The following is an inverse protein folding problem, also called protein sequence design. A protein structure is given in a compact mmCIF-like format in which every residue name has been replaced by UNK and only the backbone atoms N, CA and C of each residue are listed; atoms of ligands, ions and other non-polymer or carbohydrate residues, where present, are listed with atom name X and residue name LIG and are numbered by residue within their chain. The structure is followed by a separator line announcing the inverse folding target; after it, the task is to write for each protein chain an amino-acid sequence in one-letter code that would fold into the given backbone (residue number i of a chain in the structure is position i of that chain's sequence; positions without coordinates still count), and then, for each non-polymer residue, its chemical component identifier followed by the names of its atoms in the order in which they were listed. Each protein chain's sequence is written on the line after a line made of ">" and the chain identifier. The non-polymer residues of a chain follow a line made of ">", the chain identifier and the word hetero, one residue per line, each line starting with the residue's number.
data_IF_947768345739
#
_entry.id   IF_947768345739
#
_cell.length_a   1.000
_cell.length_b   1.000
_cell.length_c   1.000
_cell.angle_alpha   90.00
_cell.angle_beta   90.00
_cell.angle_gamma   90.00
#
_symmetry.space_group_name_H-M   'P 1'
#
loop_
_entity.id
_entity.type
_entity.pdbx_description
1 polymer ?
#
# COMPACT_ATOMS: atom_id res chain seq x y z
N UNK A 1 -2.17 -0.50 4.87
CA UNK A 1 -2.32 0.16 6.47
C UNK A 1 -1.30 -0.59 6.55
N UNK A 2 -0.74 -2.17 6.62
CA UNK A 2 -0.30 -3.02 7.59
C UNK A 2 1.13 -2.94 6.96
N UNK A 3 1.55 -2.45 5.90
CA UNK A 3 3.11 -2.37 5.63
C UNK A 3 3.05 -0.67 6.66
N UNK A 4 2.35 0.47 6.43
CA UNK A 4 2.70 1.30 7.46
C UNK A 4 2.59 1.30 8.45
N UNK A 5 2.89 0.50 9.15
CA UNK A 5 2.41 0.29 10.92
C UNK A 5 3.09 1.04 11.53
N UNK A 6 4.62 1.02 10.66
CA UNK A 6 6.18 1.88 11.42
C UNK A 6 6.21 2.88 11.02
N UNK A 7 5.61 3.63 10.03
CA UNK A 7 5.51 4.71 9.19
C UNK A 7 5.48 6.05 9.41
N UNK A 8 5.89 6.96 9.12
CA UNK A 8 5.61 8.31 10.07
C UNK A 8 3.95 8.70 9.47
N UNK A 9 2.98 8.81 10.42
CA UNK A 9 2.01 9.23 10.11
C UNK A 9 1.59 10.43 9.16
N UNK A 10 2.52 11.57 9.05
CA UNK A 10 2.26 12.58 8.01
C UNK A 10 3.27 12.16 6.73
N UNK A 11 4.24 11.38 6.74
CA UNK A 11 4.62 10.74 5.78
C UNK A 11 3.11 9.73 5.04
N UNK A 12 2.68 8.71 5.96
CA UNK A 12 1.32 8.14 5.13
C UNK A 12 0.07 9.58 4.78
N UNK A 13 -0.28 10.07 5.55
CA UNK A 13 -0.91 10.97 4.75
C UNK A 13 -0.52 12.15 3.59
N UNK A 14 0.42 12.59 3.67
CA UNK A 14 1.20 13.31 2.35
C UNK A 14 1.54 12.03 1.08
N UNK A 15 1.78 10.72 1.51
CA UNK A 15 1.49 10.14 -0.01
C UNK A 15 0.26 9.68 -0.35
N UNK A 16 -0.53 9.13 0.62
CA UNK A 16 -1.98 9.31 0.12
C UNK A 16 -2.30 10.20 -0.86
N UNK A 17 -2.58 11.34 0.04
CA UNK A 17 -2.87 12.62 -0.91
C UNK A 17 -2.46 13.00 -1.94
N UNK A 18 -1.03 12.32 -2.31
CA UNK A 18 -0.17 12.82 -3.64
C UNK A 18 -0.22 11.50 -4.09
N UNK A 19 -0.72 10.33 -4.24
CA UNK A 19 -1.60 9.04 -5.20
C UNK A 19 -2.98 10.01 -5.20
N UNK A 20 -3.62 10.43 -4.42
CA UNK A 20 -5.04 11.02 -4.97
C UNK A 20 -5.05 12.07 -5.55
N UNK A 21 -3.86 13.27 -5.73
CA UNK A 21 -3.96 13.97 -6.60
C UNK A 21 -3.50 13.81 -7.21
N UNK A 22 -2.50 13.18 -7.86
CA UNK A 22 -1.71 12.43 -9.07
C UNK A 22 -2.52 12.04 -9.92
N UNK A 23 -3.58 10.87 -10.00
CA UNK A 23 -4.09 10.39 -10.65
C UNK A 23 -5.99 11.07 -10.98
N UNK A 24 -5.97 12.26 -10.28
CA UNK A 24 -7.12 12.95 -10.48
C UNK A 24 -6.45 14.46 -11.05
N UNK A 25 -5.56 14.62 -11.40
CA UNK A 25 -4.42 15.76 -12.22
C UNK A 25 -4.41 14.87 -13.46
N UNK A 26 -4.09 13.22 -13.61
CA UNK A 26 -4.23 12.29 -15.07
C UNK A 26 -5.45 12.88 -15.32
N UNK A 27 -6.32 11.99 -14.88
CA UNK A 27 -8.14 11.53 -15.24
C UNK A 27 -8.73 12.06 -13.96
N UNK A 28 -9.63 13.10 -14.14
CA UNK A 28 -10.63 13.14 -12.82
C UNK A 28 -11.76 12.65 -13.24
N UNK A 29 -12.02 11.52 -13.65
CA UNK A 29 -13.13 10.57 -14.57
C UNK A 29 -12.38 9.33 -13.42
N UNK A 30 -11.60 9.36 -12.56
CA UNK A 30 -11.06 7.73 -12.10
C UNK A 30 -11.60 7.80 -10.65
N UNK A 31 -12.27 6.79 -10.48
CA UNK A 31 -12.66 6.49 -9.22
C UNK A 31 -11.46 5.94 -8.62
N UNK A 32 -11.78 5.99 -7.26
CA UNK A 32 -10.97 5.98 -6.29
C UNK A 32 -11.68 5.52 -4.87
N UNK A 33 -10.60 3.53 -4.32
CA UNK A 33 -11.88 3.76 -3.60
C UNK A 33 -10.61 3.28 -2.36
N UNK A 34 -10.58 3.29 -1.31
CA UNK A 34 -9.02 2.68 -0.26
C UNK A 34 -9.81 1.50 0.37
N UNK A 35 -8.93 0.71 0.48
CA UNK A 35 -9.03 -0.89 0.47
C UNK A 35 -7.67 -0.70 2.27
N UNK A 36 -8.78 -1.52 3.27
CA UNK A 36 -7.59 -1.48 4.71
C UNK A 36 -7.74 -2.58 5.02
N UNK A 37 -6.85 -3.44 4.66
CA UNK A 37 -6.28 -4.65 5.63
C UNK A 37 -6.29 -4.77 6.89
N UNK A 38 -5.83 -6.06 7.61
CA UNK A 38 -5.92 -5.92 8.69
C UNK A 38 -4.62 -7.11 9.34
N UNK A 39 -3.89 -6.88 10.59
CA UNK A 39 -3.02 -8.14 10.89
C UNK A 39 -3.20 -8.27 12.76
N UNK A 40 -2.55 -9.28 12.84
CA UNK A 40 -3.09 -9.66 14.12
C UNK A 40 -2.46 -8.48 15.19
N UNK A 41 -1.55 -7.77 15.11
CA UNK A 41 -0.78 -6.77 15.79
C UNK A 41 -2.24 -5.43 15.76
N UNK A 42 -3.12 -5.54 14.84
CA UNK A 42 -4.24 -4.31 15.02
C UNK A 42 -5.14 -4.84 15.56
N UNK A 43 -5.54 -6.01 16.35
CA UNK A 43 -6.27 -6.52 16.46
C UNK A 43 -7.35 -5.74 18.11
N UNK A 44 -5.92 -5.44 19.07
CA UNK A 44 -5.99 -5.14 20.30
C UNK A 44 -7.55 -3.64 19.93
N UNK A 45 -6.86 -2.67 19.08
CA UNK A 45 -7.16 -1.23 18.62
C UNK A 45 -8.86 -1.74 18.08
N UNK A 46 -8.82 -2.72 16.99
CA UNK A 46 -9.90 -3.06 16.57
C UNK A 46 -11.04 -3.17 17.30
N UNK A 47 -10.90 -3.94 18.22
CA UNK A 47 -11.71 -4.81 19.20
C UNK A 47 -11.94 -3.90 20.43
N UNK A 48 -11.24 -2.49 20.33
CA UNK A 48 -11.43 -1.37 21.27
C UNK A 48 -12.32 -0.21 20.54
N UNK A 49 -13.07 -0.25 18.51
CA UNK A 49 -13.64 0.03 18.50
C UNK A 49 -12.88 1.26 17.69
N UNK A 50 -11.73 0.93 17.98
CA UNK A 50 -10.51 1.93 17.42
C UNK A 50 -9.94 1.27 15.90
N UNK A 51 -9.86 2.55 15.08
CA UNK A 51 -9.34 2.30 13.65
C UNK A 51 -7.82 2.18 13.60
N UNK A 52 -6.87 1.75 13.61
CA UNK A 52 -5.58 1.36 13.42
C UNK A 52 -4.90 2.43 13.23
N UNK A 53 -4.02 3.10 13.57
CA UNK A 53 -3.12 4.48 13.42
C UNK A 53 -2.69 4.68 11.87
N UNK A 54 -2.05 3.81 11.11
CA UNK A 54 -2.09 4.22 9.59
C UNK A 54 -3.30 4.72 8.98
N UNK A 55 -4.82 3.69 9.23
CA UNK A 55 -5.78 3.35 8.94
C UNK A 55 -6.69 4.96 8.96
N UNK A 56 -6.12 5.34 10.03
CA UNK A 56 -6.65 6.67 10.53
C UNK A 56 -6.50 7.76 9.98
N UNK A 57 -5.04 7.97 9.27
CA UNK A 57 -4.15 9.06 8.79
C UNK A 57 -4.78 8.84 7.30
N UNK A 58 -4.61 7.70 6.59
CA UNK A 58 -5.53 7.50 5.17
C UNK A 58 -6.82 8.08 5.03
N UNK A 59 -7.65 8.10 6.58
CA UNK A 59 -9.14 8.20 6.37
C UNK A 59 -9.63 9.68 5.68
N UNK A 60 -8.06 10.36 6.90
CA UNK A 60 -8.32 11.88 6.78
C UNK A 60 -8.07 12.55 5.34
N UNK A 61 -7.71 11.68 4.48
CA UNK A 61 -6.83 12.11 2.60
C UNK A 61 -8.57 11.41 2.32
N UNK A 62 -9.05 10.20 2.61
CA UNK A 62 -10.76 9.98 1.84
C UNK A 62 -11.65 10.69 2.77
N UNK A 63 -11.86 11.19 3.64
CA UNK A 63 -12.85 12.04 4.02
C UNK A 63 -12.67 13.56 3.16
N UNK A 64 -11.49 13.60 3.06
CA UNK A 64 -11.31 15.41 2.66
C UNK A 64 -11.68 14.94 1.12
N UNK A 65 -11.48 14.43 0.38
CA UNK A 65 -11.83 13.92 -1.02
C UNK A 65 -12.70 13.44 -1.22
N UNK A 66 -13.75 12.76 -0.54
CA UNK A 66 -15.43 12.04 -0.33
C UNK A 66 -14.49 11.00 -1.31
N UNK A 67 -13.87 10.65 -0.75
CA UNK A 67 -13.11 8.93 -1.41
C UNK A 67 -13.84 7.74 -0.22
N UNK A 68 -14.50 7.06 -0.78
CA UNK A 68 -14.95 6.10 -0.31
C UNK A 68 -13.88 4.77 0.20
N UNK A 69 -13.83 4.26 1.54
CA UNK A 69 -13.53 2.93 1.98
C UNK A 69 -13.71 2.22 2.49
N UNK A 70 -13.31 0.85 2.17
CA UNK A 70 -13.53 -0.85 2.73
C UNK A 70 -12.65 -1.10 3.41
N UNK A 71 -13.24 -1.24 4.96
CA UNK A 71 -12.67 -1.84 6.35
C UNK A 71 -13.04 -3.79 6.32
N UNK A 72 -11.90 -4.13 5.78
CA UNK A 72 -12.08 -5.31 5.72
C UNK A 72 -12.09 -6.00 7.23
N UNK A 73 -11.32 -5.36 8.50
CA UNK A 73 -11.67 -5.58 9.71
C UNK A 73 -13.49 -5.94 10.27
N UNK A 74 -13.92 -5.11 9.45
CA UNK A 74 -15.37 -5.37 9.95
C UNK A 74 -16.15 -6.53 10.03
N UNK A 75 -16.04 -7.24 8.99
CA UNK A 75 -16.59 -9.50 8.86
C UNK A 75 -15.49 -9.84 9.41
N UNK A 76 -14.28 -9.62 9.37
CA UNK A 76 -13.52 -10.71 10.31
C UNK A 76 -13.91 -10.34 12.05
N UNK A 77 -13.64 -9.40 12.14
CA UNK A 77 -14.47 -9.08 13.68
C UNK A 77 -15.63 -9.29 13.91
N UNK A 78 -16.72 -9.59 13.11
CA UNK A 78 -18.07 -9.85 13.66
C UNK A 78 -18.11 -11.93 13.79
N UNK A 79 -17.10 -12.17 12.86
CA UNK A 79 -17.03 -13.71 12.32
C UNK A 79 -16.46 -13.89 13.90
N UNK A 80 -15.14 -13.14 14.13
CA UNK A 80 -14.57 -13.39 15.79
C UNK A 80 -15.24 -13.38 16.85
N UNK A 81 -16.34 -12.12 16.69
CA UNK A 81 -17.15 -12.41 18.23
C UNK A 81 -18.19 -13.06 18.22
N UNK A 82 -18.52 -13.53 16.67
CA UNK A 82 -19.49 -14.90 16.86
C UNK A 82 -18.91 -16.16 17.40
N UNK A 83 -17.49 -16.46 17.77
CA UNK A 83 -16.75 -17.99 17.74
C UNK A 83 -16.68 -18.37 16.61
N UNK A 84 -16.88 -17.77 15.34
CA UNK A 84 -17.24 -18.61 13.55
C UNK A 84 -15.48 -18.68 13.07
N UNK A 85 -14.69 -17.41 13.74
CA UNK A 85 -13.21 -17.33 13.46
C UNK A 85 -12.28 -17.66 14.52
N UNK A 86 -10.66 -18.28 14.04
CA UNK A 86 -9.31 -18.11 14.33
C UNK A 86 -8.59 -17.40 13.31
N UNK A 87 -8.75 -15.84 14.55
CA UNK A 87 -7.62 -15.25 13.71
C UNK A 87 -6.25 -15.94 13.10
N UNK A 88 -5.24 -16.19 13.77
CA UNK A 88 -4.27 -16.70 13.61
C UNK A 88 -4.49 -18.57 14.30
N UNK A 89 -3.54 -19.35 12.74
CA UNK A 89 -4.15 -20.65 13.17
C UNK A 89 -2.95 -21.56 12.36
N UNK A 90 -2.63 -22.27 11.93
CA UNK A 90 -2.85 -23.71 11.22
C UNK A 90 -3.99 -23.89 10.16
N UNK A 91 -4.07 -23.60 8.97
CA UNK A 91 -5.24 -23.93 8.26
C UNK A 91 -5.38 -25.12 7.69
N UNK A 92 -4.71 -26.16 7.95
CA UNK A 92 -4.59 -27.84 7.55
C UNK A 92 -5.31 -28.02 8.98
N UNK A 93 -5.13 -27.48 9.87
CA UNK A 93 -5.94 -28.36 11.43
C UNK A 93 -7.77 -28.01 11.59
N UNK A 94 -8.14 -28.86 11.98
CA UNK A 94 -9.70 -28.80 12.23
C UNK A 94 -9.64 -27.84 13.44
N UNK A 95 -10.71 -26.86 13.48
CA UNK A 95 -11.00 -25.85 14.77
C UNK A 95 -12.22 -25.92 15.17
N UNK A 96 -13.19 -27.01 15.04
CA UNK A 96 -14.46 -27.33 15.36
C UNK A 96 -15.37 -26.50 14.61
N UNK A 97 -15.26 -26.82 13.15
CA UNK A 97 -16.05 -25.89 12.20
C UNK A 97 -15.46 -24.51 12.02
N UNK A 98 -14.60 -24.17 12.54
CA UNK A 98 -13.98 -22.48 12.69
C UNK A 98 -13.26 -22.24 11.83
N UNK A 99 -13.16 -20.83 10.93
CA UNK A 99 -12.30 -20.54 9.55
C UNK A 99 -11.16 -19.91 10.41
N UNK A 100 -10.06 -20.91 9.56
CA UNK A 100 -9.03 -20.12 9.82
C UNK A 100 -7.92 -18.89 9.14
N UNK A 101 -8.18 -17.58 9.69
CA UNK A 101 -7.89 -16.21 8.80
C UNK A 101 -7.17 -15.85 8.34
N UNK A 102 -6.05 -16.51 8.83
CA UNK A 102 -3.92 -16.33 8.89
C UNK A 102 -3.55 -17.52 9.29
N UNK A 103 -2.52 -18.01 8.82
CA UNK A 103 -1.39 -18.39 9.16
C UNK A 103 -0.25 -18.17 9.97
N UNK A 104 -0.14 -16.74 9.72
CA UNK A 104 1.43 -16.03 10.06
C UNK A 104 0.64 -15.13 10.50
N UNK A 105 -0.36 -14.60 10.93
CA UNK A 105 -1.38 -13.31 11.74
C UNK A 105 -0.96 -12.05 10.54
N UNK A 106 -0.98 -12.19 9.22
CA UNK A 106 -1.10 -11.01 8.40
C UNK A 106 -1.66 -11.72 7.04
N UNK A 107 -1.02 -12.24 6.41
CA UNK A 107 -1.45 -12.87 5.08
C UNK A 107 -2.69 -13.88 5.24
N UNK A 108 -4.23 -13.41 4.97
CA UNK A 108 -5.20 -14.11 5.21
C UNK A 108 -5.32 -15.17 3.98
N UNK A 109 -5.66 -16.75 5.08
CA UNK A 109 -5.62 -17.68 3.87
C UNK A 109 -6.44 -18.20 2.76
N UNK A 110 -6.29 -18.63 1.57
CA UNK A 110 -6.94 -19.02 0.71
C UNK A 110 -8.24 -19.51 1.12
N UNK A 111 -8.52 -20.59 1.39
CA UNK A 111 -9.71 -21.08 2.07
C UNK A 111 -10.49 -20.46 2.83
N UNK A 112 -9.82 -20.08 3.83
CA UNK A 112 -10.82 -18.67 4.72
C UNK A 112 -10.71 -17.34 5.17
N UNK A 113 -9.35 -16.60 5.13
CA UNK A 113 -9.11 -15.17 4.90
C UNK A 113 -9.49 -14.53 3.55
N UNK A 114 -9.32 -15.23 2.28
CA UNK A 114 -9.72 -14.13 1.00
C UNK A 114 -11.14 -14.67 0.86
N UNK A 115 -12.19 -15.36 1.21
CA UNK A 115 -14.02 -15.41 0.91
C UNK A 115 -14.02 -14.61 1.34
N UNK A 116 -13.40 -14.17 2.26
CA UNK A 116 -14.00 -12.89 3.86
C UNK A 116 -13.81 -11.88 2.65
N UNK A 117 -12.48 -11.60 2.56
CA UNK A 117 -12.15 -10.05 1.83
C UNK A 117 -12.64 -10.25 0.50
N UNK A 118 -13.37 -11.43 -0.35
CA UNK A 118 -13.74 -11.02 -1.31
C UNK A 118 -15.27 -10.69 -1.27
N UNK A 119 -16.16 -11.29 0.19
CA UNK A 119 -17.53 -11.05 -0.15
C UNK A 119 -17.54 -9.49 0.36
N UNK A 120 -17.04 -9.04 1.44
CA UNK A 120 -16.76 -7.62 1.89
C UNK A 120 -16.65 -6.62 1.16
N UNK A 121 -15.48 -7.26 0.33
CA UNK A 121 -15.47 -6.10 -1.27
C UNK A 121 -16.40 -5.91 -2.25
N UNK A 122 -17.02 -6.96 -2.59
CA UNK A 122 -18.25 -7.38 -3.35
C UNK A 122 -19.26 -6.53 -2.94
N UNK A 123 -19.52 -6.59 -1.47
CA UNK A 123 -21.10 -6.45 -1.36
C UNK A 123 -20.78 -4.33 -1.36
N UNK A 124 -19.66 -3.96 -1.15
CA UNK A 124 -19.18 -2.35 -0.93
C UNK A 124 -19.18 -2.17 -2.68
N UNK A 125 -18.71 -2.41 -3.54
CA UNK A 125 -18.58 -2.60 -5.05
C UNK A 125 -19.82 -2.33 -5.03
N UNK A 126 -21.07 -3.46 -5.17
CA UNK A 126 -22.20 -3.29 -5.51
C UNK A 126 -22.93 -2.13 -4.94
N UNK A 127 -22.78 -1.81 -3.41
CA UNK A 127 -23.45 -0.67 -2.97
C UNK A 127 -22.87 0.63 -3.66
N UNK A 128 -21.52 1.14 -4.27
CA UNK A 128 -20.71 2.05 -4.43
C UNK A 128 -21.20 2.34 -6.06
N UNK A 129 -21.48 1.27 -6.68
CA UNK A 129 -22.13 1.21 -8.07
C UNK A 129 -23.36 1.56 -8.85
N UNK A 130 -23.95 2.00 -7.26
CA UNK A 130 -25.13 2.96 -7.46
C UNK A 130 -25.30 4.29 -7.59
N UNK A 131 -23.54 5.03 -7.31
CA UNK A 131 -23.41 6.45 -7.55
C UNK A 131 -23.76 6.79 -8.64
N UNK A 132 -23.95 8.08 -8.89
CA UNK A 132 -23.72 8.40 -10.02
C UNK A 132 -22.01 9.13 -10.64
N UNK A 133 -21.94 8.93 -12.03
CA UNK A 133 -20.60 8.93 -12.40
C UNK A 133 -20.58 10.42 -12.70
N UNK A 134 -19.57 11.10 -12.30
CA UNK A 134 -19.33 12.74 -12.27
C UNK A 134 -17.63 12.73 -11.82
N UNK A 135 -17.23 13.71 -12.43
CA UNK A 135 -15.68 14.28 -12.37
C UNK A 135 -15.54 14.84 -10.96
N UNK A 136 -14.25 13.84 -10.40
CA UNK A 136 -13.66 14.42 -9.21
C UNK A 136 -13.50 15.95 -9.22
N UNK A 137 -13.58 16.76 -8.36
CA UNK A 137 -13.18 18.27 -7.95
C UNK A 137 -11.65 17.95 -7.43
N UNK A 138 -10.70 18.30 -7.70
CA UNK A 138 -9.58 18.25 -7.48
C UNK A 138 -9.44 19.49 -6.48
N UNK A 139 -9.97 19.38 -4.79
CA UNK A 139 -9.74 20.44 -3.66
C UNK A 139 -7.92 20.98 -4.06
N UNK A 140 -8.15 22.32 -3.20
CA UNK A 140 -6.64 22.83 -2.42
C UNK A 140 -6.47 21.66 -1.71
N UNK A 141 -5.03 21.44 -1.53
CA UNK A 141 -3.98 20.45 -0.96
C UNK A 141 -4.53 20.48 0.70
N UNK A 142 -5.38 19.27 0.89
CA UNK A 142 -5.07 18.97 2.43
C UNK A 142 -4.10 19.02 3.13
N UNK A 143 -2.89 18.83 2.55
CA UNK A 143 -0.99 19.28 3.19
C UNK A 143 -1.14 19.57 2.08
N UNK A 144 0.00 20.64 2.28
CA UNK A 144 1.19 21.70 1.97
C UNK A 144 2.26 20.85 1.79
N UNK A 145 2.64 20.69 0.35
CA UNK A 145 3.85 19.52 -0.01
C UNK A 145 3.82 18.41 0.76
N UNK A 146 2.13 17.65 0.12
CA UNK A 146 2.09 16.17 -0.01
C UNK A 146 2.79 15.73 -1.93
N UNK A 147 3.00 14.80 -1.84
CA UNK A 147 3.59 14.08 -2.62
C UNK A 147 3.63 13.74 -4.09
N UNK A 148 2.27 14.87 -4.74
CA UNK A 148 1.98 15.14 -5.85
C UNK A 148 3.10 15.22 -6.90
N UNK A 149 4.06 16.09 -6.83
CA UNK A 149 5.17 16.06 -7.59
C UNK A 149 6.45 15.49 -7.38
N UNK A 150 5.73 14.24 -6.96
CA UNK A 150 7.23 13.15 -6.99
C UNK A 150 7.36 12.63 -8.01
N UNK A 151 8.39 12.28 -8.24
CA UNK A 151 9.01 11.44 -9.55
C UNK A 151 9.45 10.49 -9.46
N UNK A 152 9.72 9.08 -10.30
CA UNK A 152 10.69 8.18 -9.81
C UNK A 152 11.61 8.75 -11.20
N UNK A 153 12.94 8.54 -11.36
CA UNK A 153 14.21 8.78 -12.17
C UNK A 153 14.85 7.51 -12.36
N UNK A 154 14.59 6.76 -13.31
CA UNK A 154 14.99 5.78 -13.99
C UNK A 154 17.05 5.83 -13.90
N UNK A 155 17.59 5.09 -13.23
CA UNK A 155 18.78 4.76 -13.01
C UNK A 155 19.91 5.46 -14.30
N UNK A 156 18.99 4.73 -15.72
CA UNK A 156 20.05 5.32 -16.88
C UNK A 156 20.08 6.94 -17.15
N UNK A 157 18.93 7.59 -16.32
CA UNK A 157 19.18 9.14 -16.42
C UNK A 157 20.37 9.78 -15.47
N UNK A 158 21.14 8.88 -14.40
CA UNK A 158 21.99 9.29 -13.70
C UNK A 158 23.03 9.65 -14.46
N UNK A 159 23.46 11.04 -13.78
CA UNK A 159 25.52 11.35 -14.57
C UNK A 159 25.98 10.34 -13.21
N UNK A 160 26.77 9.57 -13.55
CA UNK A 160 27.79 8.76 -12.71
C UNK A 160 29.03 8.64 -13.47
N UNK A 161 30.06 8.25 -12.77
CA UNK A 161 31.59 7.58 -13.09
C UNK A 161 31.68 6.27 -13.91
N UNK A 162 32.54 6.39 -14.53
CA UNK A 162 32.93 5.51 -15.38
C UNK A 162 33.29 3.76 -14.42
N UNK A 163 33.63 3.65 -13.27
CA UNK A 163 33.23 2.20 -12.78
C UNK A 163 32.20 2.16 -12.25
N UNK A 164 30.68 2.81 -12.44
CA UNK A 164 29.96 1.83 -12.89
C UNK A 164 29.42 1.14 -14.05
N UNK A 165 28.50 -0.22 -13.27
CA UNK A 165 28.27 -0.56 -14.82
C UNK A 165 26.07 -0.76 -14.48
N UNK A 166 26.04 -0.53 -15.77
CA UNK A 166 24.27 -1.19 -15.86
C UNK A 166 24.49 -2.40 -15.79
N UNK A 167 23.56 -2.77 -14.96
CA UNK A 167 22.99 -4.56 -15.35
C UNK A 167 21.78 -4.69 -15.41
N UNK A 168 21.57 -5.31 -16.31
CA UNK A 168 19.69 -5.92 -16.54
C UNK A 168 19.92 -7.37 -16.51
N UNK A 169 18.25 -7.91 -17.12
CA UNK A 169 18.27 -9.44 -16.38
C UNK A 169 19.00 -10.55 -17.36
N UNK A 170 19.91 -9.80 -18.70
CA UNK A 170 20.60 -10.20 -19.90
C UNK A 170 22.07 -10.73 -19.12
N UNK A 171 22.27 -10.09 -17.53
CA UNK A 171 23.76 -10.37 -17.29
C UNK A 171 23.54 -10.97 -16.26
N UNK A 172 24.63 -11.68 -16.18
CA UNK A 172 24.87 -12.79 -14.80
C UNK A 172 25.02 -12.31 -13.62
N UNK A 173 26.07 -10.91 -13.55
CA UNK A 173 25.85 -10.56 -11.99
C UNK A 173 24.16 -9.86 -11.62
N UNK A 174 23.79 -9.96 -12.62
CA UNK A 174 22.26 -9.58 -11.92
C UNK A 174 21.24 -10.27 -10.97
N UNK A 175 21.70 -11.83 -11.51
CA UNK A 175 21.58 -12.88 -10.20
C UNK A 175 21.45 -12.43 -9.27
N UNK A 176 22.39 -11.63 -8.68
CA UNK A 176 23.12 -11.52 -7.32
C UNK A 176 22.32 -10.67 -6.63
N UNK A 177 21.77 -9.61 -7.33
CA UNK A 177 20.73 -8.17 -6.76
C UNK A 177 20.04 -8.94 -5.85
N UNK A 178 19.69 -8.32 -4.65
CA UNK A 178 19.42 -9.35 -3.18
C UNK A 178 17.58 -8.26 -3.37
N UNK A 179 17.33 -7.44 -4.30
CA UNK A 179 15.71 -6.43 -4.72
C UNK A 179 15.19 -7.38 -5.52
N UNK A 180 14.17 -6.36 -6.00
CA UNK A 180 13.17 -6.89 -6.81
C UNK A 180 13.18 -7.00 -8.31
N UNK A 181 13.91 -7.99 -8.69
CA UNK A 181 14.27 -8.14 -9.72
C UNK A 181 13.17 -8.05 -10.93
N UNK A 182 11.65 -7.87 -10.22
CA UNK A 182 10.71 -7.32 -11.51
C UNK A 182 10.32 -6.31 -11.50
N UNK A 183 10.28 -5.36 -10.34
CA UNK A 183 10.22 -3.99 -9.93
C UNK A 183 10.94 -3.28 -10.40
N UNK A 184 12.71 -3.79 -10.36
CA UNK A 184 13.63 -2.92 -10.60
C UNK A 184 14.37 -4.16 -11.66
N UNK A 185 13.93 -3.57 -13.32
CA UNK A 185 14.86 -4.40 -14.37
C UNK A 185 16.01 -4.35 -14.83
N UNK A 186 16.85 -2.73 -14.45
CA UNK A 186 17.85 -2.46 -14.70
C UNK A 186 18.47 -1.59 -13.34
N UNK A 187 19.46 -1.98 -12.79
CA UNK A 187 20.09 -1.68 -12.01
C UNK A 187 22.01 -0.65 -12.13
N UNK A 188 22.30 0.21 -11.10
CA UNK A 188 23.91 -0.02 -11.30
C UNK A 188 24.39 -0.55 -10.43
N UNK A 189 25.44 -1.13 -10.51
CA UNK A 189 26.34 -1.52 -9.62
C UNK A 189 28.28 -1.26 -10.04
N UNK A 190 28.52 -0.95 -8.69
CA UNK A 190 29.98 -0.23 -8.74
C UNK A 190 30.76 -0.96 -7.34
N UNK A 191 31.93 -1.08 -7.50
CA UNK A 191 32.90 -2.04 -6.47
C UNK A 191 33.78 -0.85 -6.07
N UNK A 192 34.07 0.14 -6.36
CA UNK A 192 34.83 1.05 -6.13
C UNK A 192 34.35 1.57 -5.02
N UNK A 193 34.90 2.27 -3.96
CA UNK A 193 34.39 3.45 -3.07
C UNK A 193 34.20 4.83 -3.55
N UNK A 194 34.97 5.26 -4.59
CA UNK A 194 35.21 6.37 -5.33
C UNK A 194 34.65 6.96 -6.27
N UNK A 195 33.38 6.07 -6.89
CA UNK A 195 33.00 6.20 -7.75
C UNK A 195 31.43 6.68 -7.28
N UNK A 196 31.06 7.30 -7.96
CA UNK A 196 29.62 8.69 -7.56
C UNK A 196 28.88 8.25 -8.77
N UNK A 197 27.90 8.48 -7.99
CA UNK A 197 26.28 9.02 -8.66
C UNK A 197 25.75 10.32 -8.08
N UNK A 198 25.32 11.20 -9.46
CA UNK A 198 24.75 12.56 -9.29
C UNK A 198 23.93 12.69 -9.68
N UNK A 199 22.88 13.35 -9.05
CA UNK A 199 21.42 13.69 -9.82
C UNK A 199 21.21 15.23 -9.49
N UNK A 200 20.97 15.47 -10.18
CA UNK A 200 20.35 16.80 -10.01
C UNK A 200 18.84 16.82 -9.60
N UNK A 201 18.35 18.01 -8.51
CA UNK A 201 16.82 17.59 -8.49
C UNK A 201 16.40 19.23 -7.62
N UNK A 202 15.06 19.42 -8.04
CA UNK A 202 14.29 20.48 -7.41
C UNK A 202 13.23 19.97 -6.80
N UNK A 203 13.52 20.15 -5.03
CA UNK A 203 12.31 19.51 -4.52
C UNK A 203 13.13 19.81 -3.09
N UNK A 204 12.14 19.04 -2.24
CA UNK A 204 12.65 18.89 -0.69
C UNK A 204 13.03 17.80 -0.19
N UNK A 205 12.90 16.64 -1.09
CA UNK A 205 13.21 15.15 -0.28
C UNK A 205 13.86 14.66 -2.24
N UNK A 206 14.96 13.30 -1.77
CA UNK A 206 15.03 12.77 -2.22
C UNK A 206 15.43 11.40 -1.98
N UNK A 207 15.15 10.49 -2.63
CA UNK A 207 15.39 8.93 -2.08
C UNK A 207 16.28 7.58 -2.85
N UNK A 208 17.19 6.84 -2.60
CA UNK A 208 17.74 5.71 -3.90
C UNK A 208 16.73 4.51 -3.16
N UNK A 209 16.39 4.00 -4.59
CA UNK A 209 16.08 2.34 -4.19
C UNK A 209 16.82 1.29 -5.04
#
# INVERSE_FOLDING_TARGET
>A
AVNDAKTDSLVIAHSMEGIVRKIWHHNPHTDICFLYTLNEPMLDDLKAGKNYRSVRYMETVADYYDIPSVNFADDVLELLNEDKLVFKGDSKKEYSGKIVFTNDGTHPTYDGGHPIYTKTLSRSLLQMNKAQEKAHALKAPLYPGNYEKAKMIPVTEFEHSEGWKLLSKDDKAFSNFQGDQKALPVVLESSDSEDFVKVHFKGIRVGVF
#
